data_IF_140370040273
#
_entry.id   IF_140370040273
#
_cell.length_a   1.000
_cell.length_b   1.000
_cell.length_c   1.000
_cell.angle_alpha   90.00
_cell.angle_beta   90.00
_cell.angle_gamma   90.00
#
_symmetry.space_group_name_H-M   'P 1'
#
loop_
_entity.id
_entity.type
_entity.pdbx_description
1 polymer ?
#
# COMPACT_ATOMS: atom_id res chain seq x y z
N UNK A 1 -7.50 -10.62 -8.58
CA UNK A 1 -6.42 -10.76 -6.75
C UNK A 1 -5.19 -10.96 -7.23
N UNK A 2 -4.63 -11.04 -8.42
CA UNK A 2 -3.41 -11.98 -8.82
C UNK A 2 -2.05 -11.76 -8.92
N UNK A 3 -2.40 -9.84 -10.08
CA UNK A 3 -1.49 -9.38 -10.38
C UNK A 3 -0.33 -7.95 -9.32
N UNK A 4 -1.10 -8.10 -8.20
CA UNK A 4 -0.23 -7.21 -7.27
C UNK A 4 0.64 -8.41 -6.27
N UNK A 5 1.06 -9.48 -6.01
CA UNK A 5 1.92 -10.86 -6.19
C UNK A 5 2.83 -10.46 -7.00
N UNK A 6 3.16 -9.88 -8.34
CA UNK A 6 3.54 -10.32 -9.39
C UNK A 6 4.58 -9.07 -9.56
N UNK A 7 4.11 -8.35 -8.83
CA UNK A 7 5.04 -7.05 -8.63
C UNK A 7 6.47 -7.44 -7.74
N UNK A 8 7.81 -8.08 -8.54
CA UNK A 8 8.68 -8.27 -7.64
C UNK A 8 8.88 -7.29 -7.08
N UNK A 9 9.05 -7.61 -5.42
CA UNK A 9 8.95 -6.42 -4.75
C UNK A 9 10.66 -6.44 -4.97
N UNK A 10 11.24 -4.65 -4.44
CA UNK A 10 13.15 -4.86 -4.51
C UNK A 10 13.22 -5.33 -2.97
N UNK A 11 13.80 -6.59 -3.14
CA UNK A 11 14.67 -6.93 -2.41
C UNK A 11 15.68 -6.35 -1.53
N UNK A 12 16.16 -5.48 -0.49
CA UNK A 12 17.13 -5.41 0.49
C UNK A 12 18.35 -5.87 0.53
N UNK A 13 19.64 -5.77 0.16
CA UNK A 13 20.77 -6.52 -0.11
C UNK A 13 21.06 -6.17 1.48
N UNK A 14 21.84 -7.41 2.13
CA UNK A 14 22.23 -7.55 3.13
C UNK A 14 23.74 -6.73 3.32
N UNK A 15 24.35 -6.35 2.49
CA UNK A 15 25.42 -5.38 1.83
C UNK A 15 24.68 -4.30 2.41
N UNK A 16 23.52 -3.29 1.85
CA UNK A 16 22.51 -2.39 2.28
C UNK A 16 22.55 -2.38 3.79
N UNK A 17 22.49 -3.24 4.58
CA UNK A 17 21.94 -3.65 6.14
C UNK A 17 23.16 -3.09 6.51
N UNK A 18 24.42 -3.53 6.31
CA UNK A 18 25.43 -3.93 6.90
C UNK A 18 26.40 -2.37 7.01
N UNK A 19 26.64 -1.27 5.53
CA UNK A 19 26.19 -0.16 5.15
C UNK A 19 25.88 1.01 6.25
N UNK A 20 24.75 0.38 6.34
CA UNK A 20 23.70 1.37 7.48
C UNK A 20 24.05 1.09 9.07
N UNK A 21 24.24 0.05 9.17
CA UNK A 21 24.53 -0.93 10.37
C UNK A 21 26.17 0.39 10.56
N UNK A 22 27.26 0.37 9.86
CA UNK A 22 28.64 0.56 9.63
C UNK A 22 28.55 2.31 10.01
N UNK A 23 27.48 2.91 9.05
CA UNK A 23 27.49 4.51 9.47
C UNK A 23 27.09 4.60 11.30
N UNK A 24 25.82 3.95 11.71
CA UNK A 24 26.10 3.62 12.99
C UNK A 24 26.64 3.06 13.61
N UNK A 25 27.83 3.10 13.59
CA UNK A 25 28.97 2.66 14.08
C UNK A 25 28.95 1.23 14.61
N UNK A 26 28.18 0.43 13.93
CA UNK A 26 27.85 -0.99 14.79
C UNK A 26 28.40 -2.10 13.25
N UNK A 27 29.08 -3.13 13.95
CA UNK A 27 29.19 -3.60 12.88
C UNK A 27 28.56 -5.04 12.63
N UNK A 28 27.93 -5.67 12.11
CA UNK A 28 27.16 -6.75 11.64
C UNK A 28 28.04 -8.27 11.32
N UNK A 29 27.77 -9.18 11.71
CA UNK A 29 27.83 -10.79 10.88
C UNK A 29 26.99 -10.99 9.89
N UNK A 30 27.39 -11.75 9.09
CA UNK A 30 26.62 -12.12 8.05
C UNK A 30 24.81 -12.41 8.43
N UNK A 31 24.48 -13.58 9.16
CA UNK A 31 24.33 -13.87 9.72
C UNK A 31 22.98 -12.82 10.51
N UNK A 32 23.37 -12.31 11.07
CA UNK A 32 22.57 -11.04 11.65
C UNK A 32 21.84 -10.15 10.53
N UNK A 33 23.19 -9.84 9.07
CA UNK A 33 22.51 -9.01 8.23
C UNK A 33 21.63 -9.85 7.01
N UNK A 34 21.81 -11.16 7.40
CA UNK A 34 20.91 -11.57 6.33
C UNK A 34 19.60 -11.83 6.95
N UNK A 35 19.15 -12.15 8.39
CA UNK A 35 17.69 -11.86 9.09
C UNK A 35 17.30 -10.93 9.07
N UNK A 36 18.01 -9.50 9.51
CA UNK A 36 17.35 -8.27 9.24
C UNK A 36 17.48 -7.95 8.12
N UNK A 37 18.11 -8.55 6.70
CA UNK A 37 17.45 -7.72 5.56
C UNK A 37 15.98 -8.33 4.98
N UNK A 38 16.01 -9.85 5.55
CA UNK A 38 14.55 -10.43 5.66
C UNK A 38 13.48 -9.74 6.07
N UNK A 39 13.56 -9.59 7.77
CA UNK A 39 12.83 -8.65 8.39
C UNK A 39 12.03 -6.89 7.86
N UNK A 40 13.54 -6.30 7.75
CA UNK A 40 13.10 -5.12 6.83
C UNK A 40 12.22 -5.35 5.41
N UNK A 41 12.95 -6.03 4.51
CA UNK A 41 12.05 -6.67 3.35
C UNK A 41 10.23 -7.00 3.71
N UNK A 42 10.19 -7.48 4.74
CA UNK A 42 8.77 -7.84 5.29
C UNK A 42 7.86 -7.03 6.03
N UNK A 43 8.95 -5.90 6.74
CA UNK A 43 8.06 -5.01 6.99
C UNK A 43 7.61 -3.41 5.94
N UNK A 44 8.30 -3.55 5.18
CA UNK A 44 8.44 -2.48 4.06
C UNK A 44 7.37 -3.00 3.19
N UNK A 45 7.40 -3.91 3.14
CA UNK A 45 5.83 -4.69 2.04
C UNK A 45 4.56 -4.72 2.72
N UNK A 46 4.30 -5.05 4.42
CA UNK A 46 3.66 -4.62 5.49
C UNK A 46 3.47 -3.21 5.15
N UNK A 47 4.43 -2.20 5.19
CA UNK A 47 3.97 -0.79 5.56
C UNK A 47 3.29 -0.61 4.36
N UNK A 48 3.63 -1.18 3.03
CA UNK A 48 3.10 -0.83 1.37
C UNK A 48 1.42 -1.21 1.37
N UNK A 49 1.51 -2.71 1.87
CA UNK A 49 -0.22 -2.70 1.33
C UNK A 49 -0.98 -2.38 2.48
N UNK A 50 -0.69 -2.00 3.69
CA UNK A 50 -1.66 -0.81 4.28
C UNK A 50 -1.77 0.14 3.93
N UNK A 51 -0.70 1.26 3.12
CA UNK A 51 -1.00 1.87 1.89
C UNK A 51 -2.52 1.95 1.13
N UNK A 52 -2.15 0.62 0.18
CA UNK A 52 -3.46 0.41 -0.37
C UNK A 52 -4.56 0.16 0.28
N UNK A 53 -4.69 -0.21 1.58
CA UNK A 53 -6.09 -0.55 2.02
C UNK A 53 -6.56 0.52 3.04
N UNK A 54 -5.75 1.99 3.32
CA UNK A 54 -6.41 2.96 3.68
C UNK A 54 -7.93 3.51 2.67
N UNK A 55 -8.93 3.54 3.30
CA UNK A 55 -10.60 4.03 2.74
C UNK A 55 -9.91 5.43 2.37
N UNK A 56 -10.48 5.67 1.29
CA UNK A 56 -10.43 6.89 0.55
C UNK A 56 -11.11 7.80 2.14
N UNK A 57 -10.42 8.97 2.60
CA UNK A 57 -11.23 9.65 3.49
C UNK A 57 -12.31 10.54 3.25
N UNK A 58 -12.95 10.32 2.02
CA UNK A 58 -13.64 11.80 1.41
C UNK A 58 -14.80 10.83 1.71
N UNK A 59 -15.53 10.69 2.89
CA UNK A 59 -16.97 10.15 3.72
C UNK A 59 -17.78 10.55 2.95
N UNK A 60 -18.24 10.52 1.34
CA UNK A 60 -18.79 11.47 0.64
C UNK A 60 -19.95 10.24 0.12
N UNK A 61 -20.78 9.70 0.47
CA UNK A 61 -21.72 8.64 -0.60
C UNK A 61 -22.30 9.97 -1.41
N UNK A 62 -21.84 9.34 -2.60
CA UNK A 62 -21.95 9.78 -3.94
C UNK A 62 -23.50 10.77 -4.34
N UNK A 63 -24.23 11.52 -3.80
CA UNK A 63 -25.02 12.28 -4.15
C UNK A 63 -24.82 12.59 -5.46
N UNK A 64 -25.48 11.96 -6.14
CA UNK A 64 -26.02 12.29 -7.80
C UNK A 64 -27.37 12.85 -7.72
N UNK A 65 -27.56 14.27 -8.20
CA UNK A 65 -28.63 14.52 -8.31
C UNK A 65 -30.00 13.79 -8.90
N UNK A 66 -30.78 13.65 -8.58
CA UNK A 66 -32.19 12.81 -9.28
C UNK A 66 -31.96 13.49 -10.75
N UNK A 67 -31.91 12.63 -11.76
CA UNK A 67 -32.21 13.52 -12.80
C UNK A 67 -33.81 14.18 -12.76
N UNK A 68 -33.71 15.58 -13.70
CA UNK A 68 -34.98 15.75 -13.73
C UNK A 68 -36.24 14.70 -14.31
N UNK A 69 -37.60 14.97 -13.24
CA UNK A 69 -38.31 14.02 -13.89
C UNK A 69 -38.94 14.59 -14.63
N UNK A 70 -38.85 14.01 -16.15
CA UNK A 70 -39.87 13.95 -17.05
C UNK A 70 -41.35 13.03 -17.06
N UNK A 71 -42.07 13.88 -15.92
CA UNK A 71 -43.51 13.56 -15.54
C UNK A 71 -44.18 14.39 -16.75
N UNK A 72 -44.03 14.48 -17.83
CA UNK A 72 -45.31 14.36 -19.11
C UNK A 72 -46.12 13.35 -18.58
N UNK A 73 -46.89 13.25 -18.11
CA UNK A 73 -48.36 12.50 -18.18
C UNK A 73 -49.21 13.21 -17.68
N UNK A 74 -50.36 14.07 -18.41
CA UNK A 74 -51.44 13.39 -19.19
C UNK A 74 -52.38 12.66 -17.92
N UNK A 75 -53.32 13.51 -17.79
CA UNK A 75 -54.45 12.72 -17.52
C UNK A 75 -55.50 14.05 -16.99
N UNK A 76 -56.35 14.92 -17.76
CA UNK A 76 -58.15 13.89 -17.73
C UNK A 76 -58.43 14.16 -16.44
N UNK A 77 -58.91 14.88 -15.56
CA UNK A 77 -60.51 15.31 -15.63
C UNK A 77 -61.60 17.18 -15.62
#
# INVERSE_FOLDING_TARGET
MADREERRFAEVSRESVRLMAEGAGVELGDDVAALLAEDVCYRLREATQVSDACPRQDGSPRTDPPPPSLSGTGSVR
#
